data_IF_171559696627
#
_entry.id   IF_171559696627
#
_cell.length_a   1.000
_cell.length_b   1.000
_cell.length_c   1.000
_cell.angle_alpha   90.00
_cell.angle_beta   90.00
_cell.angle_gamma   90.00
#
_symmetry.space_group_name_H-M   'P 1'
#
loop_
_entity.id
_entity.type
_entity.pdbx_description
1 polymer ?
#
# COMPACT_ATOMS: atom_id res chain seq x y z
N UNK A 1 -3.60 -12.24 23.90
CA UNK A 1 -4.54 -13.15 22.39
C UNK A 1 -4.23 -14.18 22.73
N UNK A 2 -4.88 -15.29 22.36
CA UNK A 2 -4.93 -16.91 23.01
C UNK A 2 -4.71 -17.31 21.72
N UNK A 3 -3.89 -18.39 21.74
CA UNK A 3 -2.93 -18.77 20.52
C UNK A 3 -3.86 -20.20 20.27
N UNK A 4 -3.84 -20.85 18.76
CA UNK A 4 -3.88 -22.29 19.21
C UNK A 4 -2.75 -23.21 19.79
N UNK A 5 -2.96 -24.35 20.66
CA UNK A 5 -1.99 -24.78 21.17
C UNK A 5 -1.60 -25.53 20.18
N UNK A 6 -0.04 -25.61 20.04
CA UNK A 6 0.79 -26.39 18.94
C UNK A 6 1.35 -27.47 19.59
N UNK A 7 1.81 -28.44 18.62
CA UNK A 7 2.35 -29.43 19.20
C UNK A 7 4.17 -29.01 19.51
N UNK A 8 4.40 -29.27 20.82
CA UNK A 8 5.83 -29.21 21.78
C UNK A 8 6.77 -29.50 21.24
N UNK A 9 6.77 -30.81 20.01
CA UNK A 9 7.90 -30.98 19.24
C UNK A 9 7.86 -30.84 17.62
N UNK A 10 8.61 -30.41 16.97
CA UNK A 10 9.08 -30.01 16.13
C UNK A 10 8.69 -31.46 14.78
N UNK A 11 8.25 -31.04 13.84
CA UNK A 11 8.07 -32.84 13.18
C UNK A 11 6.69 -33.31 13.61
N UNK A 12 5.87 -32.91 14.33
CA UNK A 12 4.58 -33.96 14.79
C UNK A 12 3.70 -32.81 14.29
N UNK A 13 2.65 -33.06 13.24
CA UNK A 13 1.32 -32.36 13.04
C UNK A 13 0.25 -32.92 14.30
N UNK A 14 -0.46 -31.86 14.49
CA UNK A 14 -1.60 -32.05 15.06
C UNK A 14 -3.09 -32.09 14.32
N UNK A 15 -3.97 -32.99 14.84
CA UNK A 15 -4.95 -32.96 14.45
C UNK A 15 -5.79 -31.77 14.40
N UNK A 16 -6.50 -31.47 13.33
CA UNK A 16 -7.23 -30.08 13.24
C UNK A 16 -8.44 -30.12 14.11
N UNK A 17 -8.45 -28.78 15.20
CA UNK A 17 -9.31 -28.44 16.51
C UNK A 17 -9.98 -27.52 15.68
N UNK A 18 -10.89 -27.62 16.04
CA UNK A 18 -11.81 -26.37 16.38
C UNK A 18 -11.89 -25.70 17.18
N UNK A 19 -12.07 -24.26 17.47
CA UNK A 19 -12.21 -23.18 18.65
C UNK A 19 -13.11 -22.57 19.11
N UNK A 20 -13.81 -22.53 20.04
CA UNK A 20 -14.95 -21.81 20.76
C UNK A 20 -14.92 -20.25 20.33
N UNK A 21 -15.59 -19.52 19.56
CA UNK A 21 -14.72 -17.89 19.33
C UNK A 21 -16.56 -16.95 20.18
N UNK A 22 -17.11 -18.03 20.19
CA UNK A 22 -18.67 -17.48 20.86
C UNK A 22 -19.57 -18.42 21.36
N UNK A 23 -20.39 -17.50 22.09
CA UNK A 23 -21.00 -19.10 23.49
C UNK A 23 -22.64 -19.08 22.67
N UNK A 24 -22.96 -17.99 22.35
CA UNK A 24 -24.38 -17.34 21.50
C UNK A 24 -24.92 -16.77 20.64
N UNK A 25 -24.68 -17.02 19.26
CA UNK A 25 -24.90 -18.43 19.13
C UNK A 25 -23.20 -19.34 19.31
N UNK A 26 -23.55 -20.26 19.62
CA UNK A 26 -22.06 -20.95 19.43
C UNK A 26 -21.21 -21.15 18.36
N UNK A 27 -20.58 -20.18 17.85
CA UNK A 27 -19.36 -20.45 16.92
C UNK A 27 -18.13 -20.82 16.87
N UNK A 28 -17.85 -21.64 16.00
CA UNK A 28 -16.17 -22.04 15.55
C UNK A 28 -16.01 -21.79 14.64
N UNK A 29 -14.47 -22.08 15.18
CA UNK A 29 -13.32 -21.72 14.04
C UNK A 29 -12.26 -22.76 13.88
N UNK A 30 -12.19 -23.45 12.38
CA UNK A 30 -11.04 -24.31 12.75
C UNK A 30 -9.40 -23.54 12.04
N UNK A 31 -8.50 -24.21 13.06
CA UNK A 31 -7.30 -23.70 12.83
C UNK A 31 -6.50 -23.50 11.71
N UNK A 32 -6.97 -24.35 10.81
CA UNK A 32 -6.48 -24.90 9.30
C UNK A 32 -7.08 -24.03 8.40
N UNK A 33 -6.98 -22.89 7.58
CA UNK A 33 -7.85 -22.16 6.68
C UNK A 33 -7.57 -22.92 5.29
N UNK A 34 -8.52 -23.36 4.75
CA UNK A 34 -8.33 -23.31 3.26
C UNK A 34 -8.19 -22.72 2.18
N UNK A 35 -6.62 -23.29 1.77
CA UNK A 35 -6.11 -23.06 0.82
C UNK A 35 -6.42 -23.37 -0.19
N UNK A 36 -7.09 -22.25 -1.51
CA UNK A 36 -7.29 -22.54 -2.79
C UNK A 36 -6.91 -22.02 -3.62
N UNK A 37 -6.12 -22.59 -4.64
CA UNK A 37 -5.98 -22.19 -5.74
C UNK A 37 -6.32 -21.38 -6.16
N UNK A 38 -6.12 -19.79 -6.90
CA UNK A 38 -7.12 -18.69 -7.12
C UNK A 38 -6.81 -18.77 -8.78
N UNK A 39 -8.58 -18.47 -9.47
CA UNK A 39 -8.78 -18.37 -10.63
C UNK A 39 -8.70 -16.87 -11.33
N UNK A 40 -7.53 -17.14 -12.53
CA UNK A 40 -7.14 -15.60 -12.98
C UNK A 40 -7.69 -15.78 -14.35
N UNK A 41 -8.94 -15.24 -14.45
CA UNK A 41 -9.63 -15.36 -16.25
C UNK A 41 -8.69 -14.39 -17.11
N UNK A 42 -8.61 -13.26 -16.24
CA UNK A 42 -8.19 -12.08 -16.96
C UNK A 42 -6.57 -11.74 -16.89
N UNK A 43 -5.61 -10.96 -17.56
CA UNK A 43 -4.40 -10.18 -17.36
C UNK A 43 -4.61 -9.12 -16.30
N UNK A 44 -5.83 -8.84 -15.97
CA UNK A 44 -6.35 -6.69 -14.75
C UNK A 44 -5.85 -7.42 -13.76
N UNK A 45 -6.61 -8.96 -13.48
CA UNK A 45 -7.18 -9.80 -12.42
C UNK A 45 -5.73 -10.31 -12.05
N UNK A 46 -4.96 -10.57 -12.90
CA UNK A 46 -3.59 -11.13 -12.30
C UNK A 46 -2.68 -9.95 -11.78
N UNK A 47 -2.52 -8.72 -12.49
CA UNK A 47 -1.82 -7.37 -12.17
C UNK A 47 -2.41 -6.74 -10.36
N UNK A 48 -4.36 -7.16 -10.67
CA UNK A 48 -4.32 -7.04 -9.45
C UNK A 48 -4.13 -7.19 -8.52
N UNK A 49 -3.75 -8.72 -8.56
CA UNK A 49 -3.58 -9.74 -7.58
C UNK A 49 -1.98 -9.48 -7.00
N UNK A 50 -1.40 -9.32 -8.68
CA UNK A 50 0.15 -9.12 -7.95
C UNK A 50 0.40 -7.74 -7.50
N UNK A 51 -0.22 -6.60 -7.91
CA UNK A 51 -0.05 -5.36 -7.07
C UNK A 51 -0.82 -5.33 -5.41
N UNK A 52 -1.61 -6.25 -4.86
CA UNK A 52 -1.63 -6.86 -3.69
C UNK A 52 -1.10 -7.74 -3.13
N UNK A 53 0.06 -7.86 -3.70
CA UNK A 53 1.34 -9.24 -2.98
C UNK A 53 1.01 -10.39 -2.76
N UNK A 54 -0.20 -10.77 -3.81
CA UNK A 54 -0.85 -12.23 -4.08
C UNK A 54 0.02 -13.09 -4.74
N UNK A 55 0.50 -13.06 -5.93
CA UNK A 55 1.17 -13.29 -6.69
C UNK A 55 2.87 -12.81 -6.56
N UNK A 56 3.79 -13.57 -7.13
CA UNK A 56 5.27 -13.43 -6.37
C UNK A 56 5.60 -12.49 -7.89
N UNK A 57 6.42 -11.16 -7.45
CA UNK A 57 6.40 -9.56 -8.05
C UNK A 57 7.40 -10.48 -9.35
N UNK A 58 8.33 -11.06 -9.05
CA UNK A 58 9.18 -11.71 -10.44
C UNK A 58 7.97 -12.70 -11.50
N UNK A 59 7.32 -13.26 -11.68
CA UNK A 59 6.47 -13.77 -12.42
C UNK A 59 5.82 -12.71 -13.41
N UNK A 60 5.64 -11.45 -12.52
CA UNK A 60 4.42 -10.80 -13.68
C UNK A 60 5.88 -9.13 -14.06
N UNK A 61 7.06 -8.77 -13.18
CA UNK A 61 8.05 -8.03 -13.47
C UNK A 61 7.33 -6.79 -12.23
N UNK A 62 8.21 -5.96 -11.86
CA UNK A 62 8.02 -5.23 -10.64
C UNK A 62 7.39 -4.15 -11.50
N UNK A 63 8.54 -3.80 -12.92
CA UNK A 63 8.21 -2.80 -13.56
C UNK A 63 6.68 -2.87 -14.58
N UNK A 64 6.70 -3.78 -14.89
CA UNK A 64 5.07 -3.80 -15.12
C UNK A 64 4.09 -3.65 -14.21
N UNK A 65 4.16 -3.81 -12.94
CA UNK A 65 3.46 -4.17 -11.76
C UNK A 65 3.31 -2.59 -11.55
N UNK A 66 4.34 -2.12 -11.52
CA UNK A 66 4.50 -0.35 -10.92
C UNK A 66 3.70 0.48 -12.27
N UNK A 67 3.99 0.43 -13.48
CA UNK A 67 3.31 0.67 -14.87
C UNK A 67 1.60 0.60 -14.67
N UNK A 68 1.60 -0.45 -14.00
CA UNK A 68 -0.14 -0.71 -13.82
C UNK A 68 -0.74 0.15 -12.41
N UNK A 69 -0.09 0.50 -11.52
CA UNK A 69 -0.44 0.78 -10.29
C UNK A 69 -0.02 2.28 -11.16
N UNK A 70 0.55 3.06 -11.38
CA UNK A 70 0.34 4.37 -11.73
C UNK A 70 -0.83 4.50 -13.08
N UNK A 71 -1.30 3.66 -13.97
CA UNK A 71 -2.24 4.15 -14.70
C UNK A 71 -3.44 3.88 -14.45
N UNK A 72 -3.78 3.08 -13.26
CA UNK A 72 -4.77 3.12 -12.11
C UNK A 72 -5.06 4.36 -11.29
N UNK A 73 -3.80 4.94 -10.83
CA UNK A 73 -4.05 6.35 -10.29
C UNK A 73 -4.28 7.69 -10.68
N UNK A 74 -3.59 7.47 -12.17
CA UNK A 74 -4.09 8.75 -13.19
C UNK A 74 -5.54 8.62 -13.64
N UNK A 75 -5.56 7.64 -14.04
CA UNK A 75 -7.24 7.26 -14.62
C UNK A 75 -8.38 7.84 -13.01
N UNK A 76 -8.15 7.26 -12.18
CA UNK A 76 -9.03 7.76 -10.84
C UNK A 76 -8.50 9.12 -10.16
N UNK A 77 -7.71 9.78 -10.92
CA UNK A 77 -7.39 11.23 -10.44
C UNK A 77 -6.73 10.99 -8.80
N UNK A 78 -6.21 10.33 -8.31
CA UNK A 78 -6.11 9.59 -6.85
C UNK A 78 -4.77 10.86 -6.75
N UNK A 79 -4.02 11.04 -7.03
CA UNK A 79 -3.14 11.99 -7.25
C UNK A 79 -3.04 13.63 -6.90
N UNK A 80 -4.11 13.43 -7.83
CA UNK A 80 -5.11 14.70 -7.27
C UNK A 80 -4.95 15.15 -5.72
N UNK A 81 -6.17 14.08 -5.78
CA UNK A 81 -6.63 14.27 -4.09
C UNK A 81 -5.35 14.81 -3.27
N UNK A 82 -3.88 14.02 -3.43
CA UNK A 82 -3.07 14.64 -2.55
C UNK A 82 -2.48 15.89 -1.86
N UNK A 83 -2.92 16.74 -3.41
CA UNK A 83 -2.82 18.26 -3.05
C UNK A 83 -3.10 18.86 -1.81
N UNK A 84 -4.14 18.69 -1.24
CA UNK A 84 -4.58 18.90 -0.04
C UNK A 84 -3.82 18.66 1.62
N UNK A 85 -3.33 17.52 1.52
CA UNK A 85 -2.45 16.68 2.30
C UNK A 85 -0.87 16.88 1.95
N UNK A 86 -0.34 17.61 0.97
CA UNK A 86 1.19 18.06 0.99
C UNK A 86 1.10 19.74 1.51
N UNK A 87 0.06 20.33 1.33
CA UNK A 87 -0.07 22.24 1.54
C UNK A 87 -0.11 21.60 2.93
N UNK A 88 -0.83 21.20 3.64
CA UNK A 88 -1.25 21.07 5.31
C UNK A 88 0.26 20.84 6.25
N UNK A 89 1.16 19.95 5.71
CA UNK A 89 2.27 19.35 5.42
C UNK A 89 3.72 20.62 5.52
N UNK A 90 3.33 21.97 4.77
CA UNK A 90 4.10 22.89 4.57
C UNK A 90 3.52 24.14 5.59
N UNK A 91 2.87 23.89 6.79
CA UNK A 91 2.30 24.89 7.69
C UNK A 91 3.33 24.39 9.27
N UNK A 92 4.14 25.15 9.01
CA UNK A 92 5.31 24.43 10.37
C UNK A 92 4.47 24.39 11.55
N UNK A 93 4.48 23.07 12.55
CA UNK A 93 4.15 22.97 13.63
C UNK A 93 4.88 23.81 14.61
N UNK A 94 5.93 24.02 14.48
CA UNK A 94 6.95 25.08 15.42
C UNK A 94 6.08 26.14 16.58
N UNK A 95 4.96 26.31 16.35
CA UNK A 95 4.17 27.52 17.27
C UNK A 95 3.05 26.99 18.57
N UNK A 96 2.93 25.97 18.75
CA UNK A 96 2.14 25.39 19.74
C UNK A 96 2.62 24.50 20.63
N UNK A 97 3.89 24.84 21.83
CA UNK A 97 4.14 24.32 22.59
C UNK A 97 4.29 24.89 23.80
N UNK A 98 3.77 26.16 24.25
CA UNK A 98 3.78 26.46 25.53
C UNK A 98 2.05 26.94 26.24
N UNK A 99 1.79 26.26 27.61
CA UNK A 99 0.61 26.28 27.88
C UNK A 99 -0.34 24.76 27.72
N UNK A 100 -0.13 24.18 28.69
CA UNK A 100 -1.24 23.54 29.10
C UNK A 100 -0.69 22.69 30.47
N UNK A 101 -1.20 22.73 31.36
CA UNK A 101 -0.69 21.42 32.59
C UNK A 101 -0.89 20.27 32.94
N UNK A 102 -0.03 20.08 33.88
CA UNK A 102 -0.23 18.64 34.43
C UNK A 102 -1.31 18.03 35.00
N UNK A 103 -2.13 16.45 34.46
CA UNK A 103 -3.20 16.14 35.12
C UNK A 103 -2.41 14.69 34.89
N UNK A 104 -1.87 14.04 36.04
CA UNK A 104 -1.10 12.74 36.53
C UNK A 104 -2.30 11.77 36.15
N UNK A 105 -2.06 10.59 35.12
CA UNK A 105 -2.76 9.33 35.26
C UNK A 105 -1.57 8.92 34.73
N UNK A 106 -1.03 7.71 35.84
CA UNK A 106 -0.02 6.69 35.48
C UNK A 106 -1.08 5.44 35.65
N UNK A 107 -0.25 4.50 34.86
CA UNK A 107 -0.70 3.23 34.65
C UNK A 107 -1.66 2.34 33.17
N UNK A 108 -1.00 2.00 32.55
CA UNK A 108 -0.71 0.61 32.03
C UNK A 108 0.40 0.26 31.05
N UNK A 109 1.48 -0.22 31.35
CA UNK A 109 2.61 -0.57 30.56
C UNK A 109 2.32 -2.13 30.37
N UNK A 110 2.17 -1.89 28.89
CA UNK A 110 2.29 -3.47 28.06
C UNK A 110 3.67 -3.13 27.48
N UNK A 111 4.23 -3.68 27.34
CA UNK A 111 5.80 -4.13 27.43
C UNK A 111 5.84 -4.74 25.77
N UNK A 112 6.44 -4.19 24.72
CA UNK A 112 6.80 -5.20 23.47
C UNK A 112 6.67 -3.96 22.44
N UNK A 113 7.16 -2.80 22.49
CA UNK A 113 7.21 -2.41 20.62
C UNK A 113 8.53 -1.69 20.78
N UNK A 114 9.95 -1.65 20.14
CA UNK A 114 10.79 -1.54 20.22
C UNK A 114 10.47 0.12 19.32
N UNK A 115 11.12 1.06 19.73
CA UNK A 115 10.95 2.52 19.48
C UNK A 115 11.29 2.34 18.03
N UNK A 116 10.77 2.70 17.22
CA UNK A 116 10.69 3.18 15.96
C UNK A 116 11.49 4.48 15.97
N UNK A 117 12.76 4.16 15.58
CA UNK A 117 13.74 6.01 16.02
C UNK A 117 13.08 6.85 14.77
N UNK A 118 12.70 7.83 15.96
CA UNK A 118 12.07 8.97 15.69
C UNK A 118 12.43 9.97 14.06
N UNK A 119 14.06 9.65 14.19
CA UNK A 119 14.58 9.94 12.69
C UNK A 119 14.14 9.35 11.36
N UNK A 120 13.90 8.13 11.63
CA UNK A 120 13.30 7.41 10.79
C UNK A 120 11.57 7.76 10.21
N UNK A 121 11.02 8.14 10.70
CA UNK A 121 9.92 8.38 10.48
C UNK A 121 9.48 9.76 9.90
N UNK A 122 10.44 10.39 10.13
CA UNK A 122 10.28 11.39 9.66
C UNK A 122 11.48 11.55 8.13
N UNK A 123 12.12 10.91 7.84
CA UNK A 123 12.53 10.49 6.92
C UNK A 123 11.81 9.78 6.30
N UNK A 124 10.91 8.92 5.95
CA UNK A 124 9.86 8.05 5.56
C UNK A 124 8.60 8.73 5.22
N UNK A 125 8.54 9.98 5.94
CA UNK A 125 7.44 10.59 5.74
C UNK A 125 7.78 11.52 4.45
N UNK A 126 8.96 12.11 4.78
CA UNK A 126 9.36 13.13 3.66
C UNK A 126 9.78 12.85 2.11
N UNK A 127 10.08 11.24 2.09
CA UNK A 127 9.99 10.56 0.74
C UNK A 127 8.71 10.06 0.25
N UNK A 128 7.35 10.19 1.14
CA UNK A 128 6.00 9.49 0.84
C UNK A 128 5.37 10.92 0.30
N UNK A 129 5.67 12.07 0.84
CA UNK A 129 5.49 13.25 0.76
C UNK A 129 5.55 13.79 -0.87
N UNK A 130 7.20 14.10 -1.19
CA UNK A 130 7.59 13.67 -2.35
C UNK A 130 7.48 13.25 -3.36
N UNK A 131 7.09 11.61 -3.06
CA UNK A 131 6.24 10.71 -3.79
C UNK A 131 5.22 11.16 -4.85
N UNK A 132 4.25 11.88 -3.53
CA UNK A 132 2.59 12.16 -3.77
C UNK A 132 2.83 13.49 -4.31
N UNK A 133 3.37 14.52 -3.88
CA UNK A 133 3.81 15.98 -4.73
C UNK A 133 4.20 15.89 -6.23
N UNK A 134 5.40 14.64 -7.00
CA UNK A 134 5.85 14.46 -7.86
C UNK A 134 4.61 13.89 -8.79
N UNK A 135 3.37 12.67 -8.41
CA UNK A 135 2.87 12.46 -8.75
C UNK A 135 1.41 13.42 -9.49
N UNK A 136 1.27 14.19 -8.23
CA UNK A 136 0.02 15.46 -8.28
C UNK A 136 0.81 16.15 -9.35
N UNK A 137 2.02 16.83 -9.20
CA UNK A 137 2.74 18.04 -10.28
C UNK A 137 2.43 17.11 -11.62
N UNK A 138 3.44 16.44 -11.81
CA UNK A 138 3.30 15.17 -13.36
C UNK A 138 1.99 15.20 -13.88
N UNK A 139 1.15 15.04 -13.14
CA UNK A 139 -0.51 14.71 -13.77
C UNK A 139 -1.30 16.43 -13.64
N UNK A 140 -1.13 17.41 -13.43
CA UNK A 140 -1.29 18.42 -13.38
C UNK A 140 -0.93 18.64 -14.38
N UNK A 141 0.55 19.21 -14.82
CA UNK A 141 1.08 19.39 -16.16
C UNK A 141 0.43 19.00 -17.41
N UNK A 142 0.09 17.32 -17.08
CA UNK A 142 -0.10 16.26 -18.40
C UNK A 142 -1.76 17.64 -19.16
N UNK A 143 -1.02 17.64 -20.14
CA UNK A 143 -1.62 17.49 -21.38
C UNK A 143 -3.01 17.01 -22.14
N UNK A 144 -2.61 15.72 -22.57
CA UNK A 144 -2.72 14.49 -23.13
C UNK A 144 -4.00 13.92 -22.50
N UNK A 145 -4.66 12.96 -23.34
CA UNK A 145 -5.74 12.22 -22.64
C UNK A 145 -5.48 11.35 -21.71
N UNK A 146 -6.02 10.69 -21.18
CA UNK A 146 -6.18 9.54 -19.69
C UNK A 146 -6.37 8.32 -20.93
N UNK A 147 -7.31 8.28 -21.40
CA UNK A 147 -8.17 7.04 -22.41
C UNK A 147 -7.40 6.60 -23.62
N UNK A 148 -6.48 7.57 -24.07
CA UNK A 148 -5.63 7.20 -24.95
C UNK A 148 -4.30 6.54 -24.64
N UNK A 149 -3.77 4.97 -24.92
CA UNK A 149 -2.83 4.24 -24.78
C UNK A 149 -1.38 5.30 -24.69
N UNK A 150 -1.29 5.50 -25.45
CA UNK A 150 0.05 6.38 -25.89
C UNK A 150 0.20 7.62 -25.42
N UNK A 151 -1.12 8.39 -24.90
CA UNK A 151 -0.60 9.57 -24.44
C UNK A 151 -0.32 9.21 -22.81
N UNK A 152 -1.30 8.09 -22.16
CA UNK A 152 -0.74 7.64 -20.88
C UNK A 152 0.72 6.68 -20.39
N UNK A 153 0.97 6.02 -21.87
CA UNK A 153 2.22 5.74 -21.88
C UNK A 153 3.25 6.51 -21.58
N UNK A 154 3.17 7.51 -22.31
CA UNK A 154 4.15 9.17 -22.38
C UNK A 154 4.22 9.41 -20.90
N UNK A 155 3.04 9.91 -20.07
CA UNK A 155 2.75 10.50 -18.52
C UNK A 155 3.63 9.34 -17.58
N UNK A 156 3.52 7.94 -17.94
CA UNK A 156 4.20 6.98 -17.37
C UNK A 156 5.92 7.36 -16.93
N UNK A 157 6.08 7.23 -18.33
CA UNK A 157 6.95 7.46 -18.21
C UNK A 157 7.88 8.21 -17.95
N UNK A 158 7.27 9.62 -18.60
CA UNK A 158 7.80 10.79 -17.11
C UNK A 158 7.59 10.51 -15.80
N UNK A 159 6.24 9.86 -15.17
CA UNK A 159 6.32 9.43 -14.01
C UNK A 159 7.60 9.15 -13.06
N UNK A 160 8.18 7.96 -14.20
CA UNK A 160 9.02 7.25 -13.59
C UNK A 160 10.60 8.04 -13.60
N UNK A 161 10.37 8.82 -14.01
CA UNK A 161 11.79 9.57 -14.05
C UNK A 161 11.88 10.37 -12.85
N UNK A 162 10.83 11.11 -12.83
CA UNK A 162 10.19 11.94 -11.58
C UNK A 162 10.71 11.24 -10.29
N UNK A 163 9.64 9.77 -10.20
CA UNK A 163 9.96 9.31 -9.27
C UNK A 163 11.02 8.99 -8.69
N UNK A 164 11.80 8.68 -9.62
CA UNK A 164 13.46 8.24 -9.53
C UNK A 164 13.80 9.35 -8.66
N UNK A 165 13.74 10.86 -8.95
CA UNK A 165 14.47 11.87 -7.94
C UNK A 165 13.76 11.60 -6.93
N UNK A 166 12.50 11.36 -6.80
CA UNK A 166 11.51 11.75 -5.12
C UNK A 166 12.33 10.21 -4.44
N UNK A 167 12.47 9.19 -5.17
CA UNK A 167 12.64 8.01 -4.22
C UNK A 167 14.28 8.13 -3.85
N UNK A 168 15.34 9.26 -4.61
CA UNK A 168 16.72 9.35 -4.79
C UNK A 168 17.46 8.39 -4.93
N UNK A 169 16.83 7.58 -6.03
CA UNK A 169 17.62 6.47 -6.80
C UNK A 169 18.90 7.17 -7.65
N UNK A 170 20.16 6.82 -7.98
CA UNK A 170 20.74 6.78 -8.64
C UNK A 170 20.85 6.67 -9.70
N UNK A 171 20.94 7.88 -10.65
CA UNK A 171 20.47 8.00 -12.39
C UNK A 171 21.42 7.00 -13.24
N UNK A 172 22.89 6.73 -12.70
CA UNK A 172 23.43 5.77 -13.42
C UNK A 172 23.31 4.34 -12.96
N UNK A 173 22.05 3.79 -12.39
CA UNK A 173 21.99 2.60 -11.91
C UNK A 173 21.41 1.77 -13.34
N UNK A 174 22.16 0.99 -13.68
CA UNK A 174 21.41 -0.11 -14.70
C UNK A 174 20.53 -0.77 -14.64
N UNK A 175 19.78 -1.19 -13.40
CA UNK A 175 18.39 -0.89 -13.16
C UNK A 175 17.33 -0.41 -12.36
N UNK A 176 17.95 1.19 -12.55
CA UNK A 176 17.06 2.32 -11.62
C UNK A 176 15.60 2.06 -11.70
N UNK A 177 15.05 1.60 -12.93
CA UNK A 177 13.34 1.61 -13.12
C UNK A 177 12.86 0.67 -12.49
N UNK A 178 13.67 -1.21 -12.15
CA UNK A 178 13.34 -1.85 -11.31
C UNK A 178 13.05 -1.44 -9.49
N UNK A 179 14.56 -0.52 -9.27
CA UNK A 179 14.63 0.01 -7.75
C UNK A 179 13.40 0.78 -7.44
N UNK A 180 13.19 1.89 -8.70
CA UNK A 180 12.31 2.72 -8.82
C UNK A 180 10.62 2.15 -8.38
N UNK A 181 10.28 0.81 -9.04
CA UNK A 181 8.96 -0.14 -8.87
C UNK A 181 9.04 -0.77 -7.77
N UNK A 182 10.68 -1.49 -7.30
CA UNK A 182 9.95 -2.10 -5.87
C UNK A 182 9.60 -1.18 -5.12
N UNK A 183 10.82 0.31 -4.64
CA UNK A 183 10.42 0.89 -3.55
C UNK A 183 8.75 1.74 -4.01
N UNK A 184 8.18 2.30 -5.29
CA UNK A 184 7.11 2.59 -4.91
C UNK A 184 6.31 1.03 -4.89
N UNK A 185 5.91 0.17 -5.35
CA UNK A 185 5.41 -0.86 -4.90
C UNK A 185 5.68 -1.18 -3.11
N UNK A 186 6.32 -1.20 -3.36
CA UNK A 186 6.83 -1.09 -0.80
C UNK A 186 5.64 -0.38 -0.43
N UNK A 187 6.04 1.23 -1.11
CA UNK A 187 5.09 2.52 -0.48
C UNK A 187 3.70 2.16 -0.55
N UNK A 188 3.30 1.27 -1.76
CA UNK A 188 1.57 1.29 -1.88
C UNK A 188 1.07 0.25 -1.32
N UNK A 189 1.85 -1.01 -1.35
CA UNK A 189 1.97 -2.28 0.02
C UNK A 189 1.34 -2.10 1.17
N UNK A 190 2.78 -1.24 1.72
CA UNK A 190 2.12 -0.75 3.12
C UNK A 190 1.28 0.16 3.71
N UNK A 191 0.52 0.81 2.77
CA UNK A 191 -0.70 1.62 3.10
C UNK A 191 -0.35 2.99 3.25
N UNK A 192 1.13 3.12 2.94
CA UNK A 192 1.78 4.41 2.79
C UNK A 192 0.67 5.82 2.01
N UNK A 193 0.83 5.29 0.81
CA UNK A 193 0.19 6.50 -0.27
C UNK A 193 -1.54 6.59 -0.20
N UNK A 194 -1.56 5.59 0.90
CA UNK A 194 -2.82 5.56 1.40
C UNK A 194 -3.89 4.49 0.86
N UNK A 195 -5.27 4.52 1.24
CA UNK A 195 -6.17 3.62 1.00
C UNK A 195 -6.52 3.66 -0.56
N UNK A 196 -6.12 2.19 -1.44
CA UNK A 196 -6.51 2.12 -2.67
C UNK A 196 -7.98 1.17 -2.75
N UNK A 197 -8.93 1.01 -3.25
CA UNK A 197 -9.33 -0.21 -3.98
C UNK A 197 -9.44 -0.51 -5.16
N UNK A 198 -8.94 -1.57 -5.07
CA UNK A 198 -8.67 -1.89 -6.55
C UNK A 198 -9.83 -2.46 -7.42
N UNK A 199 -10.61 -3.12 -7.21
CA UNK A 199 -11.95 -3.75 -7.51
C UNK A 199 -12.75 -2.76 -7.50
N UNK A 200 -13.59 -2.83 -8.79
CA UNK A 200 -15.05 -1.67 -9.06
C UNK A 200 -16.23 -2.02 -8.53
N UNK A 201 -16.93 -1.30 -7.65
CA UNK A 201 -18.04 -1.93 -7.16
C UNK A 201 -19.19 -1.96 -8.05
N UNK A 202 -19.53 -3.27 -8.77
CA UNK A 202 -20.43 -3.68 -9.72
C UNK A 202 -21.83 -2.48 -9.42
N UNK A 203 -22.11 -1.22 -10.49
CA UNK A 203 -23.49 -1.03 -10.87
C UNK A 203 -24.60 -1.74 -10.52
N UNK A 204 -25.93 -1.37 -9.35
CA UNK A 204 -26.85 -2.54 -9.38
C UNK A 204 -27.71 -2.70 -10.74
N UNK A 205 -27.64 -1.94 -11.99
CA UNK A 205 -27.98 -2.38 -12.52
C UNK A 205 -27.23 -3.29 -13.48
N UNK A 206 -26.14 -4.23 -13.43
CA UNK A 206 -25.98 -5.34 -14.00
C UNK A 206 -26.33 -6.72 -13.49
N UNK A 207 -27.62 -6.71 -12.73
CA UNK A 207 -27.99 -7.94 -11.85
C UNK A 207 -28.82 -8.52 -12.40
N UNK A 208 -29.49 -7.98 -13.90
CA UNK A 208 -30.69 -8.27 -14.44
C UNK A 208 -30.51 -8.39 -16.12
N UNK A 209 -29.72 -9.44 -16.59
CA UNK A 209 -29.88 -10.10 -17.63
C UNK A 209 -29.69 -11.87 -17.40
#
# INVERSE_FOLDING_TARGET
MKKARVGPLPGVTQDIAGFKIAHRPSVYVLDSPGVLVPSIPDIETGLKLALAGSVKDSVVGEERIAQYLLAVLNTRGTPLQWKHLVDRETEDPRHELENKPESVIKDLQNKGKKPMNKSNAYRVQDMVSEVQRTLCITLSEFSGSLEDESDLEILIEHQFEALQKALKIPHKASEARIMVSKKFLTLFRTGKLGPVILDDVPDASDSVS
#
